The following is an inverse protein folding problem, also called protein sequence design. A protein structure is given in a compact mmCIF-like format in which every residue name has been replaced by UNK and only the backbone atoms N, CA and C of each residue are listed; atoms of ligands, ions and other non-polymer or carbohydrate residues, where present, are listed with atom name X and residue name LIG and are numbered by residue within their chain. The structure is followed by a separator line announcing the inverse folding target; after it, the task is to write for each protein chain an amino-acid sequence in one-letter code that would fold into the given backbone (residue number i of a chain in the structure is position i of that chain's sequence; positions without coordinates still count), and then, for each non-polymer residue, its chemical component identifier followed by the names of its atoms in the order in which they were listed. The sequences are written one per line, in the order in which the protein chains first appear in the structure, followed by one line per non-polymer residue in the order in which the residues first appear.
data_IF_716528800087
#
_entry.id   IF_716528800087
#
_cell.length_a   1.000
_cell.length_b   1.000
_cell.length_c   1.000
_cell.angle_alpha   90.00
_cell.angle_beta   90.00
_cell.angle_gamma   90.00
#
_symmetry.space_group_name_H-M   'P 1'
#
loop_
_entity.id
_entity.type
_entity.pdbx_description
1 polymer ?
#
# COMPACT_ATOMS: atom_id res chain seq x y z
N UNK A 1 16.72 29.84 -2.73
CA UNK A 1 17.25 29.01 -4.21
C UNK A 1 18.13 28.11 -3.13
N UNK A 2 17.44 27.01 -2.95
CA UNK A 2 18.70 26.36 -2.10
C UNK A 2 18.53 24.64 -3.16
N UNK A 3 20.15 24.83 -3.44
CA UNK A 3 20.41 23.29 -4.74
C UNK A 3 20.17 22.05 -4.48
N UNK A 4 18.73 21.87 -4.78
CA UNK A 4 18.91 19.96 -4.80
C UNK A 4 20.29 19.18 -4.90
N UNK A 5 21.12 18.94 -3.93
CA UNK A 5 22.18 17.78 -3.68
C UNK A 5 21.63 16.48 -4.54
N UNK A 6 22.74 16.47 -5.61
CA UNK A 6 22.68 15.00 -6.24
C UNK A 6 22.09 13.96 -5.48
N UNK A 7 21.12 13.02 -5.57
CA UNK A 7 21.19 12.14 -5.02
C UNK A 7 22.05 10.74 -5.63
N UNK A 8 23.05 10.36 -4.54
CA UNK A 8 24.47 9.70 -5.22
C UNK A 8 23.78 8.67 -5.03
N UNK A 9 23.89 8.50 -6.33
CA UNK A 9 23.87 6.88 -7.39
C UNK A 9 24.59 5.80 -6.85
N UNK A 10 25.61 5.48 -5.78
CA UNK A 10 26.50 4.40 -5.40
C UNK A 10 25.61 4.47 -3.88
N UNK A 11 24.89 4.77 -3.31
CA UNK A 11 24.36 4.17 -2.32
C UNK A 11 24.05 2.56 -2.06
N UNK A 12 24.90 2.03 -1.74
CA UNK A 12 24.06 0.96 -0.73
C UNK A 12 23.41 0.82 0.26
N UNK A 13 22.31 1.20 0.09
CA UNK A 13 21.33 1.82 1.74
C UNK A 13 21.46 0.57 2.47
N UNK A 14 22.53 1.02 3.32
CA UNK A 14 22.58 0.09 4.51
C UNK A 14 21.81 0.02 5.29
N UNK A 15 20.61 -0.73 5.03
CA UNK A 15 19.40 -1.10 6.21
C UNK A 15 19.97 -1.46 7.21
N UNK A 16 19.49 -1.58 8.40
CA UNK A 16 18.03 -0.25 9.04
C UNK A 16 18.30 0.81 9.08
N UNK A 17 17.51 2.24 8.61
CA UNK A 17 17.67 3.58 9.34
C UNK A 17 17.37 3.24 10.83
N UNK A 18 18.17 3.98 11.70
CA UNK A 18 18.36 4.22 12.78
C UNK A 18 17.45 5.12 13.65
N UNK A 19 16.47 5.79 13.16
CA UNK A 19 15.67 6.68 12.96
C UNK A 19 14.12 6.61 13.90
N UNK A 20 14.10 7.09 14.56
CA UNK A 20 13.08 6.91 15.52
C UNK A 20 11.68 7.66 14.92
N UNK A 21 10.25 7.22 15.54
CA UNK A 21 9.18 7.94 15.24
C UNK A 21 9.15 8.14 16.58
N UNK A 22 8.43 10.01 16.82
CA UNK A 22 8.14 10.30 18.13
C UNK A 22 6.91 9.87 18.80
N UNK A 23 6.48 9.59 19.72
CA UNK A 23 5.58 9.29 20.12
C UNK A 23 4.52 10.93 20.27
N UNK A 24 3.04 10.79 19.80
CA UNK A 24 2.37 12.26 19.71
C UNK A 24 1.22 11.25 20.20
N UNK A 25 1.17 11.25 21.55
CA UNK A 25 -0.13 10.72 22.03
C UNK A 25 -0.21 9.27 22.42
N UNK A 26 -1.40 8.53 21.95
CA UNK A 26 -1.54 6.93 21.89
C UNK A 26 -1.26 6.49 20.74
N UNK A 27 -0.30 6.86 19.75
CA UNK A 27 0.02 6.82 18.36
C UNK A 27 0.96 5.31 18.40
N UNK A 28 1.37 4.72 19.16
CA UNK A 28 2.08 3.60 18.97
C UNK A 28 1.91 2.38 17.60
N UNK A 29 0.66 2.24 17.59
CA UNK A 29 -0.30 1.67 16.25
C UNK A 29 0.50 2.18 15.31
N UNK A 30 0.21 3.95 15.35
CA UNK A 30 0.61 4.35 13.99
C UNK A 30 2.45 4.34 13.56
N UNK A 31 2.82 4.65 14.55
CA UNK A 31 4.76 4.19 14.45
C UNK A 31 5.18 2.88 14.28
N UNK A 32 4.25 2.02 14.75
CA UNK A 32 4.81 0.80 14.47
C UNK A 32 4.56 0.45 12.93
N UNK A 33 3.28 0.52 12.57
CA UNK A 33 2.97 0.75 11.08
C UNK A 33 3.46 1.15 10.40
N UNK A 34 3.86 2.81 10.54
CA UNK A 34 5.29 3.19 9.44
C UNK A 34 6.48 2.87 9.37
N UNK A 35 7.13 2.37 10.67
CA UNK A 35 8.16 1.69 10.87
C UNK A 35 8.51 0.39 9.73
N UNK A 36 7.13 -0.32 10.03
CA UNK A 36 7.02 -1.52 9.09
C UNK A 36 7.22 -1.59 7.69
N UNK A 37 6.26 -0.07 7.17
CA UNK A 37 6.20 -0.17 5.99
C UNK A 37 7.41 0.75 5.26
N UNK A 38 8.44 1.23 5.83
CA UNK A 38 9.32 2.07 5.97
C UNK A 38 10.51 1.32 5.45
N UNK A 39 10.32 0.01 5.98
CA UNK A 39 11.29 -1.21 5.70
C UNK A 39 11.11 -2.24 4.58
N UNK A 40 10.18 -2.18 3.80
CA UNK A 40 10.10 -3.06 2.42
C UNK A 40 10.37 -2.15 1.93
N UNK A 41 11.90 -2.41 1.32
CA UNK A 41 12.78 -2.09 0.64
C UNK A 41 12.43 -1.25 -0.87
N UNK A 42 11.59 -2.23 -1.03
CA UNK A 42 10.91 -2.17 -2.73
C UNK A 42 9.77 -0.32 -2.73
N UNK A 43 8.89 -0.40 -1.54
CA UNK A 43 8.37 0.15 -1.30
C UNK A 43 9.23 1.80 -0.71
N UNK A 44 9.87 1.79 0.32
CA UNK A 44 10.62 3.16 -0.17
C UNK A 44 12.11 3.54 -0.50
N UNK A 45 12.53 2.77 -1.47
CA UNK A 45 12.81 2.92 -2.49
C UNK A 45 12.12 3.63 -3.90
N UNK A 46 10.88 3.11 -3.88
CA UNK A 46 9.95 3.92 -4.85
C UNK A 46 9.31 5.49 -4.18
N UNK A 47 9.20 5.40 -3.17
CA UNK A 47 8.82 6.56 -2.17
C UNK A 47 9.81 7.91 -1.92
N UNK A 48 10.97 7.21 -1.81
CA UNK A 48 12.49 8.67 -2.15
C UNK A 48 12.55 8.72 -3.65
N UNK A 49 12.44 7.51 -4.50
CA UNK A 49 12.81 8.27 -5.79
C UNK A 49 11.60 9.06 -6.15
N UNK A 50 10.16 9.29 -5.63
CA UNK A 50 9.29 9.74 -6.22
C UNK A 50 9.52 10.78 -5.45
N UNK A 51 9.66 10.80 -4.14
CA UNK A 51 9.75 12.29 -3.29
C UNK A 51 9.84 13.76 -4.01
N UNK A 52 8.94 14.49 -3.86
CA UNK A 52 8.47 16.15 -4.73
C UNK A 52 8.07 15.69 -5.98
N UNK A 53 7.92 14.58 -6.44
CA UNK A 53 7.54 14.67 -7.81
C UNK A 53 5.71 13.77 -7.63
N UNK A 54 5.03 14.82 -6.69
CA UNK A 54 3.47 14.27 -6.68
C UNK A 54 2.80 16.03 -6.72
N UNK A 55 1.25 15.65 -7.19
CA UNK A 55 0.41 16.65 -6.76
C UNK A 55 -0.01 16.63 -5.42
N UNK A 56 0.17 17.32 -4.70
CA UNK A 56 -0.16 17.29 -3.51
C UNK A 56 -1.69 17.26 -2.82
N UNK A 57 -2.94 17.73 -4.25
CA UNK A 57 -3.71 18.09 -4.43
C UNK A 57 -4.71 16.68 -4.37
N UNK A 58 -4.01 15.88 -5.59
CA UNK A 58 -4.42 15.03 -5.98
C UNK A 58 -3.94 13.39 -5.07
N UNK A 59 -2.90 13.36 -4.55
CA UNK A 59 -2.02 12.37 -3.55
C UNK A 59 -1.50 12.63 -2.56
N UNK A 60 -2.55 13.35 -1.48
CA UNK A 60 -2.15 13.96 -0.48
C UNK A 60 -1.20 12.74 0.92
N UNK A 61 -1.68 11.44 0.44
CA UNK A 61 -1.55 10.62 1.45
C UNK A 61 -0.16 9.97 1.18
N UNK A 62 0.19 9.89 0.06
CA UNK A 62 1.78 9.84 -0.80
C UNK A 62 2.17 10.89 -0.51
N UNK A 63 1.78 12.03 -0.60
CA UNK A 63 3.30 13.32 -0.47
C UNK A 63 3.34 13.22 0.90
N UNK A 64 2.42 12.92 1.88
CA UNK A 64 3.08 13.55 3.71
C UNK A 64 3.43 12.02 3.66
N UNK A 65 3.40 10.13 3.21
CA UNK A 65 4.53 9.46 3.81
C UNK A 65 5.76 9.74 3.13
N UNK A 66 5.49 9.78 1.17
CA UNK A 66 6.94 10.29 1.12
C UNK A 66 7.70 10.81 1.54
N UNK A 67 7.32 12.22 2.36
CA UNK A 67 8.65 12.67 2.93
C UNK A 67 8.61 12.42 3.99
N UNK A 68 7.89 12.13 4.82
CA UNK A 68 8.19 11.08 6.14
C UNK A 68 9.40 10.30 5.76
N UNK A 69 9.41 8.79 4.71
CA UNK A 69 9.91 7.98 4.76
C UNK A 69 11.21 8.68 4.15
N UNK A 70 11.56 9.89 3.38
CA UNK A 70 12.70 10.39 2.72
C UNK A 70 13.59 11.34 4.32
N UNK A 71 12.79 11.54 5.02
CA UNK A 71 13.29 12.00 6.21
C UNK A 71 13.53 10.86 7.19
N UNK A 72 12.85 9.37 7.39
CA UNK A 72 13.51 8.60 8.01
C UNK A 72 15.08 8.08 7.14
N UNK A 73 15.13 8.49 6.24
CA UNK A 73 16.84 8.15 5.25
C UNK A 73 17.43 8.98 5.44
N UNK A 74 17.45 9.94 5.50
CA UNK A 74 18.22 11.34 5.00
C UNK A 74 18.78 12.29 6.20
N UNK A 75 17.85 12.27 7.38
CA UNK A 75 17.92 13.06 8.41
C UNK A 75 18.69 12.33 9.51
N UNK A 76 20.12 13.40 10.24
CA UNK A 76 20.61 12.63 10.88
C UNK A 76 20.16 12.79 12.51
N UNK A 77 18.88 13.69 12.56
CA UNK A 77 18.20 13.48 13.76
C UNK A 77 17.96 11.83 14.62
N UNK A 78 18.13 11.77 15.92
CA UNK A 78 17.46 10.42 16.38
C UNK A 78 15.79 10.09 16.24
N UNK A 79 15.32 11.24 16.01
CA UNK A 79 13.43 10.90 16.09
C UNK A 79 13.17 11.65 14.87
N UNK A 80 12.27 11.58 14.50
CA UNK A 80 11.49 12.71 13.34
C UNK A 80 9.62 12.78 14.43
N UNK A 81 9.21 13.35 14.02
CA UNK A 81 7.51 14.04 14.17
C UNK A 81 6.79 13.34 13.23
N UNK A 82 5.86 12.20 13.28
CA UNK A 82 5.00 12.20 11.97
C UNK A 82 3.52 12.82 12.26
N UNK A 83 3.79 13.97 13.13
CA UNK A 83 2.19 14.48 13.28
C UNK A 83 1.94 15.45 11.80
N UNK A 84 2.91 15.65 11.08
CA UNK A 84 1.62 16.43 9.74
C UNK A 84 1.30 15.04 9.13
N UNK A 85 1.83 13.40 8.94
CA UNK A 85 1.18 12.56 8.47
C UNK A 85 0.18 11.75 9.50
N UNK A 86 0.15 12.54 10.32
CA UNK A 86 -1.21 12.35 11.49
C UNK A 86 -2.29 12.75 11.29
N UNK A 87 -2.17 13.93 11.12
CA UNK A 87 -3.17 15.42 10.71
C UNK A 87 -3.12 15.17 9.19
N UNK A 88 -2.63 14.31 8.07
CA UNK A 88 -2.95 14.05 6.44
C UNK A 88 -3.97 13.03 6.95
N UNK A 89 -3.84 12.05 7.56
CA UNK A 89 -4.77 10.44 7.36
C UNK A 89 -6.21 10.92 8.16
N UNK A 90 -5.83 11.81 9.20
CA UNK A 90 -7.49 12.06 10.14
C UNK A 90 -8.10 12.82 9.23
N UNK A 91 -7.36 13.70 8.36
CA UNK A 91 -8.58 14.63 7.13
C UNK A 91 -8.86 13.50 6.66
N UNK A 92 -8.28 12.48 6.34
CA UNK A 92 -8.89 11.68 5.04
C UNK A 92 -9.77 10.54 5.51
N UNK A 93 -9.55 9.83 6.42
CA UNK A 93 -10.26 9.49 7.48
C UNK A 93 -10.86 9.86 8.87
N UNK A 94 -11.66 10.22 9.35
CA UNK A 94 -12.30 10.40 10.73
C UNK A 94 -11.87 9.40 11.46
N UNK A 95 -11.77 8.19 11.60
CA UNK A 95 -11.69 7.21 12.25
C UNK A 95 -9.74 7.20 12.82
N UNK A 96 -9.23 8.19 12.31
CA UNK A 96 -7.80 8.22 12.48
C UNK A 96 -7.29 9.54 13.05
N UNK A 97 -8.58 10.70 13.52
CA UNK A 97 -8.49 12.14 13.98
C UNK A 97 -7.93 11.38 15.39
N UNK A 98 -7.30 12.98 15.59
CA UNK A 98 -7.28 13.28 17.11
C UNK A 98 -5.70 11.93 17.48
N UNK A 99 -5.83 11.67 18.79
CA UNK A 99 -4.41 11.32 18.86
C UNK A 99 -4.72 9.93 20.27
N UNK A 100 -5.61 9.63 19.74
CA UNK A 100 -6.35 8.51 20.63
C UNK A 100 -5.78 6.98 19.59
N UNK A 101 -6.16 6.10 20.48
CA UNK A 101 -5.46 4.94 20.03
C UNK A 101 -6.55 4.19 18.97
N UNK A 102 -5.94 3.35 17.65
CA UNK A 102 -6.60 2.99 17.03
C UNK A 102 -5.89 1.39 16.40
N UNK A 103 -6.78 0.58 15.73
CA UNK A 103 -6.24 -0.98 15.90
C UNK A 103 -5.27 -0.37 14.16
N UNK A 104 -3.96 -0.87 14.05
CA UNK A 104 -2.91 -0.86 13.32
C UNK A 104 -3.28 -1.48 11.59
N UNK A 105 -4.08 -2.50 12.05
CA UNK A 105 -4.73 -3.30 10.69
C UNK A 105 -5.75 -2.62 9.97
N UNK A 106 -6.61 -1.63 10.68
CA UNK A 106 -7.46 -0.82 10.13
C UNK A 106 -6.16 0.21 9.99
N UNK A 107 -5.42 0.89 10.01
CA UNK A 107 -4.73 1.47 10.00
C UNK A 107 -3.81 1.14 8.34
N UNK A 108 -3.51 0.25 8.40
CA UNK A 108 -2.72 -0.69 7.30
C UNK A 108 -3.33 -0.78 5.65
N UNK A 109 -4.76 -1.06 6.80
CA UNK A 109 -5.50 -1.48 5.76
C UNK A 109 -6.20 -0.04 4.44
N UNK A 110 -6.44 0.94 5.44
CA UNK A 110 -7.23 2.15 5.00
C UNK A 110 -5.83 2.59 4.22
N UNK A 111 -4.42 2.58 3.96
CA UNK A 111 -2.90 3.32 4.15
C UNK A 111 -3.01 2.44 2.30
N UNK A 112 -2.88 0.95 2.92
CA UNK A 112 -2.60 0.62 1.42
C UNK A 112 -3.84 1.01 0.25
N UNK A 113 -5.01 1.32 0.64
CA UNK A 113 -6.30 1.29 0.12
C UNK A 113 -6.17 2.36 -0.65
N UNK A 114 -5.87 3.44 0.16
CA UNK A 114 -5.23 5.10 -0.29
C UNK A 114 -4.83 5.35 -1.32
N UNK A 115 -3.27 4.65 -0.63
CA UNK A 115 -2.34 4.94 -1.78
C UNK A 115 -2.26 3.93 -2.88
N UNK A 116 -3.37 2.66 -2.83
CA UNK A 116 -3.22 2.27 -4.71
C UNK A 116 -4.42 3.35 -5.41
N UNK A 117 -5.38 3.53 -5.17
CA UNK A 117 -6.26 4.88 -5.04
C UNK A 117 -5.21 5.78 -5.86
N UNK A 118 -4.44 6.59 -4.96
CA UNK A 118 -3.70 7.68 -5.69
C UNK A 118 -2.32 7.23 -6.45
N UNK A 119 -2.17 5.81 -6.49
CA UNK A 119 -0.90 5.47 -6.90
C UNK A 119 -0.99 4.29 -8.69
N UNK A 120 -2.91 4.56 -8.72
CA UNK A 120 -3.10 3.89 -9.88
C UNK A 120 -3.35 4.44 -11.01
N UNK A 121 -2.10 3.83 -12.00
CA UNK A 121 -2.16 4.50 -13.65
C UNK A 121 -3.12 3.33 -14.71
N UNK A 122 -3.99 2.94 -13.41
CA UNK A 122 -5.02 2.53 -14.81
C UNK A 122 -5.81 3.22 -15.42
N UNK A 123 -6.69 3.12 -16.81
CA UNK A 123 -7.22 4.06 -16.85
C UNK A 123 -8.74 4.01 -17.12
N UNK A 124 -9.48 2.90 -16.07
CA UNK A 124 -9.92 2.38 -15.48
C UNK A 124 -10.29 3.20 -14.41
N UNK A 125 -11.82 4.30 -14.18
CA UNK A 125 -12.03 4.51 -12.82
C UNK A 125 -11.53 3.81 -11.59
N UNK A 126 -11.47 4.14 -10.48
CA UNK A 126 -10.85 3.42 -9.42
C UNK A 126 -12.18 3.02 -8.83
N UNK A 127 -12.36 1.92 -8.77
CA UNK A 127 -13.68 0.65 -8.00
C UNK A 127 -12.91 0.87 -6.43
N UNK A 128 -14.16 2.09 -5.98
CA UNK A 128 -13.75 2.14 -4.48
C UNK A 128 -14.09 1.23 -3.83
N UNK A 129 -14.94 -0.04 -4.11
CA UNK A 129 -15.16 -0.85 -2.96
C UNK A 129 -14.06 -1.89 -3.07
N UNK A 130 -13.41 -2.43 -2.19
CA UNK A 130 -12.56 -3.81 -2.43
C UNK A 130 -13.55 -4.84 -2.15
N UNK A 131 -14.76 -4.70 -1.96
CA UNK A 131 -15.76 -5.79 -2.20
C UNK A 131 -15.69 -6.23 -4.24
N UNK A 132 -14.70 -6.72 -3.89
CA UNK A 132 -13.92 -7.31 -5.82
C UNK A 132 -15.78 -8.24 -6.31
N UNK A 133 -16.40 -7.87 -6.67
CA UNK A 133 -17.69 -8.53 -7.24
C UNK A 133 -16.82 -8.19 -8.99
N UNK A 134 -15.32 -9.38 -8.70
CA UNK A 134 -15.10 -9.51 -10.01
C UNK A 134 -16.38 -10.38 -10.84
N UNK A 135 -16.95 -9.89 -11.88
CA UNK A 135 -17.69 -10.52 -12.06
C UNK A 135 -16.94 -12.11 -12.50
N UNK A 136 -17.47 -13.14 -12.06
CA UNK A 136 -16.77 -14.38 -11.72
C UNK A 136 -16.37 -14.78 -13.21
N UNK A 137 -15.19 -14.49 -13.62
CA UNK A 137 -14.51 -15.28 -15.09
C UNK A 137 -14.11 -16.59 -14.18
N UNK A 138 -14.97 -17.66 -14.59
CA UNK A 138 -14.99 -18.70 -14.18
C UNK A 138 -15.41 -19.55 -15.53
N UNK A 139 -14.26 -20.70 -15.50
CA UNK A 139 -13.79 -21.57 -16.28
C UNK A 139 -13.05 -22.87 -15.64
N UNK A 140 -13.90 -24.01 -16.86
CA UNK A 140 -13.66 -25.19 -16.43
C UNK A 140 -12.44 -25.62 -16.66
N UNK A 141 -11.15 -24.95 -17.35
CA UNK A 141 -9.90 -24.74 -17.45
C UNK A 141 -9.36 -23.99 -16.90
N UNK A 142 -8.49 -24.33 -15.61
CA UNK A 142 -7.83 -23.48 -14.94
C UNK A 142 -6.99 -22.81 -15.39
N UNK A 143 -5.99 -23.24 -16.26
CA UNK A 143 -5.36 -21.84 -17.63
C UNK A 143 -6.14 -20.55 -17.88
N UNK A 144 -7.07 -20.91 -18.32
CA UNK A 144 -7.55 -19.92 -19.48
C UNK A 144 -8.50 -19.16 -17.76
N UNK A 145 -9.20 -19.61 -17.37
CA UNK A 145 -9.30 -18.88 -16.02
C UNK A 145 -8.58 -17.68 -15.22
N UNK A 146 -7.61 -18.27 -15.05
CA UNK A 146 -6.57 -17.64 -14.59
C UNK A 146 -6.25 -16.46 -15.40
N UNK A 147 -5.73 -16.87 -17.00
CA UNK A 147 -5.28 -15.99 -17.68
C UNK A 147 -6.25 -14.89 -18.12
N UNK A 148 -7.57 -14.89 -17.81
CA UNK A 148 -8.99 -13.79 -17.76
C UNK A 148 -8.73 -12.97 -17.13
N UNK A 149 -8.52 -13.53 -15.34
CA UNK A 149 -8.19 -12.97 -14.34
C UNK A 149 -7.39 -12.09 -14.13
N UNK A 150 -5.95 -12.80 -14.55
CA UNK A 150 -4.62 -11.72 -14.16
C UNK A 150 -4.69 -10.73 -15.73
N UNK A 151 -5.26 -10.60 -16.73
CA UNK A 151 -5.74 -9.75 -17.98
C UNK A 151 -6.66 -9.27 -17.44
N UNK A 152 -7.99 -9.33 -16.40
CA UNK A 152 -8.43 -8.28 -15.86
C UNK A 152 -7.89 -7.65 -14.95
N UNK A 153 -6.97 -8.50 -14.20
CA UNK A 153 -6.78 -7.47 -12.55
C UNK A 153 -5.34 -7.27 -13.27
N UNK A 154 -4.79 -6.86 -14.34
CA UNK A 154 -3.55 -5.97 -14.45
C UNK A 154 -4.18 -4.75 -15.51
N UNK A 155 -5.60 -4.39 -16.00
CA UNK A 155 -6.27 -3.65 -16.82
C UNK A 155 -6.53 -2.41 -15.68
N UNK A 156 -6.59 -3.07 -14.47
CA UNK A 156 -7.47 -2.46 -13.44
C UNK A 156 -6.43 -1.73 -12.23
N UNK A 157 -5.54 -2.23 -12.52
CA UNK A 157 -4.63 -2.31 -11.21
C UNK A 157 -3.11 -2.15 -11.62
N UNK A 158 -2.94 -1.14 -11.38
CA UNK A 158 -1.29 -0.57 -11.85
C UNK A 158 -1.03 0.41 -11.04
N UNK A 159 -0.23 -0.26 -9.94
CA UNK A 159 0.58 0.19 -8.73
C UNK A 159 1.54 0.04 -8.31
N UNK A 160 2.46 0.73 -7.63
CA UNK A 160 3.51 -0.27 -6.43
C UNK A 160 2.98 -0.78 -5.94
N UNK A 161 1.53 -0.46 -5.18
CA UNK A 161 0.86 -1.28 -3.72
C UNK A 161 0.46 -2.43 -4.75
N UNK A 162 -0.33 -2.62 -5.42
CA UNK A 162 -0.85 -4.21 -6.51
C UNK A 162 0.42 -4.46 -7.05
N UNK A 163 1.37 -4.05 -6.97
CA UNK A 163 2.93 -4.93 -7.56
C UNK A 163 3.32 -5.56 -6.30
N UNK A 164 3.20 -4.98 -4.77
CA UNK A 164 3.87 -5.29 -3.61
C UNK A 164 3.19 -6.29 -2.91
N UNK A 165 1.76 -6.06 -2.85
CA UNK A 165 0.68 -6.41 -1.36
C UNK A 165 0.01 -7.52 -2.21
N UNK A 166 -0.36 -7.14 -3.87
CA UNK A 166 -1.43 -8.27 -3.73
C UNK A 166 -1.08 -9.49 -4.25
N UNK A 167 -1.68 -10.67 -3.57
CA UNK A 167 -1.37 -12.09 -3.93
C UNK A 167 -2.75 -12.60 -4.37
N UNK A 168 -2.86 -13.45 -5.29
CA UNK A 168 -3.76 -14.00 -5.47
C UNK A 168 -3.73 -15.91 -4.99
N UNK A 169 -5.41 -15.78 -4.93
CA UNK A 169 -5.97 -17.55 -4.19
C UNK A 169 -7.07 -17.95 -5.41
N UNK A 170 -6.53 -19.03 -5.55
CA UNK A 170 -7.30 -20.39 -6.69
C UNK A 170 -8.50 -20.56 -5.78
N UNK A 171 -9.91 -20.31 -6.20
CA UNK A 171 -10.62 -21.19 -5.63
C UNK A 171 -10.76 -22.23 -7.02
N UNK A 172 -11.10 -23.86 -6.19
CA UNK A 172 -11.47 -24.84 -6.75
C UNK A 172 -12.93 -25.06 -6.16
N UNK A 173 -14.18 -25.26 -6.94
CA UNK A 173 -15.64 -26.03 -6.83
C UNK A 173 -15.57 -27.35 -7.58
N UNK A 174 -16.08 -28.25 -7.08
CA UNK A 174 -16.20 -29.64 -7.35
C UNK A 174 -17.87 -29.81 -7.17
N UNK A 175 -18.75 -30.02 -8.30
CA UNK A 175 -19.57 -30.34 -8.42
C UNK A 175 -19.96 -32.22 -7.68
N UNK A 176 -20.52 -32.24 -6.75
CA UNK A 176 -20.86 -33.23 -5.96
C UNK A 176 -21.85 -34.30 -6.75
N UNK A 177 -22.37 -34.02 -7.59
CA UNK A 177 -23.70 -34.62 -8.54
C UNK A 177 -22.13 -35.36 -10.09
N UNK A 178 -21.99 -34.51 -10.87
CA UNK A 178 -21.59 -34.34 -12.05
C UNK A 178 -19.87 -34.12 -11.96
N UNK A 179 -19.31 -34.18 -10.84
CA UNK A 179 -17.80 -34.20 -10.46
C UNK A 179 -16.73 -33.43 -11.63
N UNK A 180 -17.60 -32.46 -12.47
CA UNK A 180 -16.87 -31.31 -12.87
C UNK A 180 -15.81 -30.18 -11.86
N UNK A 181 -15.12 -30.16 -12.18
CA UNK A 181 -14.48 -29.20 -11.13
C UNK A 181 -14.45 -27.84 -12.04
N UNK A 182 -14.63 -26.58 -11.46
CA UNK A 182 -14.46 -25.15 -11.36
C UNK A 182 -13.69 -24.34 -11.14
N UNK A 183 -13.05 -23.21 -12.19
CA UNK A 183 -11.84 -22.45 -11.26
C UNK A 183 -12.38 -21.62 -11.59
N UNK A 184 -11.82 -20.53 -9.93
CA UNK A 184 -11.83 -19.10 -10.20
C UNK A 184 -10.77 -18.55 -9.60
N UNK A 185 -10.61 -17.30 -9.63
CA UNK A 185 -9.32 -16.33 -8.90
C UNK A 185 -9.81 -15.49 -8.41
N UNK A 186 -9.34 -14.74 -6.83
CA UNK A 186 -9.42 -13.81 -6.03
C UNK A 186 -8.01 -13.23 -5.70
N UNK A 187 -8.23 -11.71 -5.74
CA UNK A 187 -7.11 -11.43 -4.81
C UNK A 187 -7.25 -10.89 -3.14
N UNK A 188 -6.24 -10.69 -3.31
CA UNK A 188 -5.92 -10.68 -1.45
C UNK A 188 -4.60 -9.43 -0.75
N UNK A 189 -5.02 -8.55 -0.04
CA UNK A 189 -4.04 -7.43 0.54
C UNK A 189 -3.13 -8.76 1.46
N UNK A 190 -4.17 -9.13 2.45
CA UNK A 190 -3.57 -9.49 3.79
C UNK A 190 -4.68 -10.39 3.76
N UNK A 191 -4.20 -11.98 4.36
CA UNK A 191 -4.54 -13.02 5.24
C UNK A 191 -4.79 -13.07 6.63
N UNK A 192 -5.90 -13.09 6.93
CA UNK A 192 -6.01 -13.61 8.38
C UNK A 192 -5.98 -15.12 8.66
N UNK A 193 -4.54 -15.05 9.72
CA UNK A 193 -4.46 -16.67 10.19
C UNK A 193 -5.37 -16.50 11.50
N UNK A 194 -6.16 -17.39 11.15
CA UNK A 194 -6.87 -17.74 12.71
C UNK A 194 -6.54 -18.78 13.34
#
# INVERSE_FOLDING_TARGET
METVKEVNKNSNLIYPHKIGLQKIGQTSYLNSTLQCLSNIKYLSDYFIKHYGKFDIKKQPLFASLSSLVFDLFNTKKKYISPELFKKIIGKLNPSFEGMHEADPKDLISFLLETLHQELNKANSTPQTNFNFNLNEIDSYDENKAFQNFINDFMTKNKSIISDTFYGTIRCTEKCNKCKRIKYSFKTFIYWLLN
#
